data_IF_103683848756
#
_entry.id   IF_103683848756
#
_cell.length_a   1.000
_cell.length_b   1.000
_cell.length_c   1.000
_cell.angle_alpha   90.00
_cell.angle_beta   90.00
_cell.angle_gamma   90.00
#
_symmetry.space_group_name_H-M   'P 1'
#
loop_
_entity.id
_entity.type
_entity.pdbx_description
1 polymer ?
#
# COMPACT_ATOMS: atom_id res chain seq x y z
N UNK A 1 13.46 -59.92 3.75
CA UNK A 1 13.67 -58.84 3.37
C UNK A 1 12.47 -57.80 2.95
N UNK A 2 12.25 -57.04 3.94
CA UNK A 2 10.92 -56.22 3.29
C UNK A 2 11.48 -54.88 3.06
N UNK A 3 11.39 -54.79 1.42
CA UNK A 3 11.34 -53.52 1.23
C UNK A 3 10.86 -52.47 1.73
N UNK A 4 10.93 -51.34 2.37
CA UNK A 4 10.21 -50.17 2.70
C UNK A 4 10.13 -49.27 2.20
N UNK A 5 9.24 -49.13 0.96
CA UNK A 5 8.92 -47.91 0.39
C UNK A 5 9.40 -46.49 1.08
N UNK A 6 9.90 -45.75 1.36
CA UNK A 6 9.74 -44.17 1.64
C UNK A 6 8.87 -43.62 0.43
N UNK A 7 8.26 -43.50 1.27
CA UNK A 7 7.27 -41.82 0.79
C UNK A 7 7.67 -40.28 1.26
N UNK A 8 7.91 -39.73 0.06
CA UNK A 8 8.31 -38.13 0.38
C UNK A 8 6.88 -37.12 -0.09
N UNK A 9 6.86 -36.05 0.70
CA UNK A 9 6.10 -34.90 0.40
C UNK A 9 6.86 -33.57 0.63
N UNK A 10 6.44 -32.26 -0.17
CA UNK A 10 7.05 -31.41 -0.04
C UNK A 10 6.24 -30.58 -0.29
N UNK A 11 6.23 -29.58 0.82
CA UNK A 11 5.29 -28.25 0.74
C UNK A 11 5.81 -26.97 0.17
N UNK A 12 5.19 -25.95 -1.13
CA UNK A 12 5.51 -25.39 -1.51
C UNK A 12 4.88 -23.77 -1.12
N UNK A 13 5.18 -23.04 -0.56
CA UNK A 13 4.47 -22.25 -0.51
C UNK A 13 5.10 -20.22 -1.77
N UNK A 14 4.29 -20.04 -2.41
CA UNK A 14 4.72 -18.82 -3.65
C UNK A 14 3.78 -17.88 -3.61
N UNK A 15 4.24 -16.58 -3.62
CA UNK A 15 3.89 -15.33 -3.62
C UNK A 15 3.33 -14.71 -4.76
N UNK A 16 1.86 -14.60 -5.08
CA UNK A 16 1.35 -14.15 -6.10
C UNK A 16 1.59 -12.38 -5.97
N UNK A 17 2.69 -11.58 -6.86
CA UNK A 17 2.60 -10.73 -6.63
C UNK A 17 1.52 -9.53 -8.12
N UNK A 18 1.16 -8.51 -7.78
CA UNK A 18 0.28 -7.58 -8.67
C UNK A 18 0.73 -5.96 -7.98
N UNK A 19 0.57 -5.32 -8.92
CA UNK A 19 0.56 -4.11 -8.86
C UNK A 19 -0.23 -2.78 -9.24
N UNK A 20 -0.83 -1.76 -8.60
CA UNK A 20 -1.54 -0.86 -9.10
C UNK A 20 -1.41 1.18 -8.49
N UNK A 21 -1.34 1.30 -10.10
CA UNK A 21 -1.08 2.96 -10.36
C UNK A 21 -2.33 3.46 -9.74
N UNK A 22 -2.60 4.29 -8.67
CA UNK A 22 -3.42 5.20 -8.39
C UNK A 22 -3.04 6.51 -8.61
N UNK A 23 -3.61 7.03 -9.52
CA UNK A 23 -3.53 8.73 -10.22
C UNK A 23 -4.60 9.31 -9.72
N UNK A 24 -4.04 10.86 -8.40
CA UNK A 24 -4.93 11.95 -8.23
C UNK A 24 -4.78 12.71 -8.74
N UNK A 25 -6.05 13.33 -9.51
CA UNK A 25 -5.96 14.43 -10.48
C UNK A 25 -6.63 15.67 -9.27
N UNK A 26 -6.32 16.85 -9.28
CA UNK A 26 -6.76 17.89 -8.27
C UNK A 26 -6.45 18.06 -6.55
N UNK A 27 -4.97 17.54 -6.82
CA UNK A 27 -4.54 17.78 -4.71
C UNK A 27 -4.77 19.04 -4.66
N UNK A 28 -4.90 19.83 -5.16
CA UNK A 28 -5.50 21.54 -4.48
C UNK A 28 -6.64 21.54 -4.34
N UNK A 29 -7.71 20.63 -4.41
CA UNK A 29 -9.14 20.34 -3.97
C UNK A 29 -9.23 19.20 -2.87
N UNK A 30 -8.42 18.25 -3.02
CA UNK A 30 -8.09 17.28 -2.31
C UNK A 30 -7.60 17.51 -0.90
N UNK A 31 -6.36 18.42 -1.23
CA UNK A 31 -6.14 19.20 0.44
C UNK A 31 -7.24 20.18 0.71
N UNK A 32 -7.43 20.01 2.43
CA UNK A 32 -8.42 20.95 2.95
C UNK A 32 -9.58 19.94 3.07
N UNK A 33 -9.75 18.60 2.47
CA UNK A 33 -10.85 18.18 3.09
C UNK A 33 -10.76 17.19 4.61
N UNK A 34 -9.93 17.98 5.56
CA UNK A 34 -10.01 17.51 6.49
C UNK A 34 -9.27 16.21 7.18
N UNK A 35 -8.76 16.33 8.21
CA UNK A 35 -8.26 14.96 9.04
C UNK A 35 -9.59 13.70 8.60
N UNK A 36 -8.74 13.07 8.16
CA UNK A 36 -9.35 11.67 8.67
C UNK A 36 -10.37 11.52 7.08
N UNK A 37 -10.35 11.94 6.55
CA UNK A 37 -11.14 12.28 5.00
C UNK A 37 -10.19 11.80 3.77
N UNK A 38 -10.44 10.90 3.19
CA UNK A 38 -9.45 10.14 2.12
C UNK A 38 -10.39 9.98 0.68
N UNK A 39 -9.49 9.44 -0.26
CA UNK A 39 -9.65 9.06 -1.70
C UNK A 39 -9.51 8.01 -1.63
N UNK A 40 -10.20 7.44 -1.85
CA UNK A 40 -10.37 5.54 -2.43
C UNK A 40 -9.99 5.58 -4.01
N UNK A 41 -8.62 4.26 -3.69
CA UNK A 41 -8.47 3.89 -5.49
C UNK A 41 -9.55 3.19 -6.21
N UNK A 42 -9.77 3.12 -7.20
CA UNK A 42 -10.29 1.99 -7.87
C UNK A 42 -9.72 0.52 -7.18
N UNK A 43 -10.50 -0.48 -7.11
CA UNK A 43 -10.20 -1.94 -6.65
C UNK A 43 -9.22 -3.22 -7.44
N UNK A 44 -8.19 -3.35 -6.94
CA UNK A 44 -7.72 -4.63 -8.08
C UNK A 44 -7.33 -5.82 -7.28
N UNK A 45 -7.26 -6.71 -8.01
CA UNK A 45 -7.27 -7.92 -7.47
C UNK A 45 -5.77 -8.62 -7.78
N UNK A 46 -4.83 -9.43 -6.58
CA UNK A 46 -3.75 -9.99 -5.93
C UNK A 46 -3.71 -11.24 -5.45
N UNK A 47 -3.19 -12.43 -6.08
CA UNK A 47 -3.91 -13.88 -4.99
C UNK A 47 -4.84 -13.74 -4.42
N UNK A 48 -6.11 -13.58 -5.28
CA UNK A 48 -7.55 -13.83 -5.93
C UNK A 48 -8.16 -12.93 -4.82
N UNK A 49 -7.59 -11.78 -3.97
CA UNK A 49 -7.81 -11.00 -2.88
C UNK A 49 -8.29 -9.44 -3.74
N UNK A 50 -9.26 -8.88 -3.40
CA UNK A 50 -9.11 -7.46 -3.92
C UNK A 50 -8.78 -6.29 -2.54
N UNK A 51 -8.10 -5.18 -3.57
CA UNK A 51 -7.55 -4.52 -2.30
C UNK A 51 -7.71 -3.14 -3.43
N UNK A 52 -8.07 -2.05 -2.40
CA UNK A 52 -7.90 -0.62 -2.41
C UNK A 52 -6.77 0.26 -1.94
N UNK A 53 -6.20 1.21 -2.62
CA UNK A 53 -5.39 2.77 -2.01
C UNK A 53 -6.01 3.46 -0.80
N UNK A 54 -6.09 3.64 0.28
CA UNK A 54 -7.29 4.66 0.70
C UNK A 54 -5.99 6.24 0.44
N UNK A 55 -5.68 6.86 0.34
CA UNK A 55 -4.79 8.41 0.35
C UNK A 55 -5.81 9.50 1.29
N UNK A 56 -4.67 10.05 2.19
CA UNK A 56 -5.29 10.83 3.73
C UNK A 56 -4.17 12.50 3.05
N UNK A 57 -5.43 13.06 2.28
CA UNK A 57 -4.22 14.68 2.29
C UNK A 57 -4.62 15.23 3.37
N UNK A 58 -5.10 15.58 4.11
CA UNK A 58 -4.73 15.82 5.78
C UNK A 58 -4.39 15.30 6.80
N UNK A 59 -4.08 13.60 6.48
CA UNK A 59 -3.42 12.77 7.71
C UNK A 59 -5.14 12.15 7.85
N UNK A 60 -4.63 10.79 8.68
CA UNK A 60 -5.82 9.90 8.91
C UNK A 60 -6.61 10.41 10.52
N UNK A 61 -5.43 10.43 11.07
CA UNK A 61 -5.97 11.42 12.54
C UNK A 61 -5.70 12.97 12.94
N UNK A 62 -6.88 13.70 13.95
CA UNK A 62 -6.37 14.95 14.01
C UNK A 62 -5.25 14.75 14.36
N UNK A 63 -4.57 14.31 15.38
CA UNK A 63 -3.47 14.42 15.60
C UNK A 63 -2.35 15.05 14.63
N UNK A 64 -2.41 14.56 13.65
CA UNK A 64 -1.13 14.38 12.45
C UNK A 64 -1.83 15.24 11.82
N UNK A 65 -3.06 16.09 11.99
CA UNK A 65 -4.08 16.68 10.81
C UNK A 65 -2.97 17.85 10.24
N UNK A 66 -3.23 17.92 8.83
CA UNK A 66 -2.42 18.53 7.50
C UNK A 66 -0.89 18.74 8.08
N UNK A 67 -0.16 17.76 8.79
CA UNK A 67 0.71 17.98 9.07
C UNK A 67 1.75 16.86 7.89
N UNK A 68 1.13 15.60 7.72
CA UNK A 68 1.44 14.48 6.84
C UNK A 68 0.53 13.91 6.31
N UNK A 69 0.43 13.94 4.95
CA UNK A 69 -0.05 12.64 4.12
C UNK A 69 0.41 11.48 4.71
N UNK A 70 -1.21 10.84 4.72
CA UNK A 70 -1.35 9.56 5.18
C UNK A 70 -1.41 8.25 3.86
N UNK A 71 -0.99 6.93 4.34
CA UNK A 71 -1.68 6.35 2.79
C UNK A 71 -1.92 4.55 3.21
N UNK A 72 -2.66 4.04 3.28
CA UNK A 72 -3.02 2.83 3.58
C UNK A 72 -3.26 2.30 2.44
N UNK A 73 -3.35 0.76 2.56
CA UNK A 73 -3.89 -0.44 1.48
C UNK A 73 -4.56 -0.94 2.56
N UNK A 74 -6.08 -1.36 1.73
CA UNK A 74 -7.12 -2.21 2.57
C UNK A 74 -7.02 -3.04 1.72
N UNK A 75 -7.81 -4.36 2.77
CA UNK A 75 -8.64 -5.91 2.09
C UNK A 75 -9.88 -5.42 1.57
N UNK A 76 -10.50 -5.08 0.59
CA UNK A 76 -11.84 -4.95 -0.35
C UNK A 76 -12.85 -5.92 -0.50
N UNK A 77 -12.19 -7.20 -0.90
CA UNK A 77 -13.06 -8.65 -0.43
C UNK A 77 -13.58 -8.94 1.03
N UNK A 78 -13.85 -10.15 0.97
CA UNK A 78 -13.70 -10.72 2.04
C UNK A 78 -12.74 -11.87 2.04
N UNK A 79 -12.35 -11.96 3.47
CA UNK A 79 -11.21 -12.78 3.82
C UNK A 79 -10.61 -12.50 4.95
N UNK A 80 -10.00 -14.02 5.68
CA UNK A 80 -9.54 -14.14 7.03
C UNK A 80 -8.24 -14.39 7.09
N UNK A 81 -7.24 -13.48 7.98
CA UNK A 81 -6.21 -13.55 8.27
C UNK A 81 -5.89 -13.45 6.82
N UNK A 82 -5.53 -12.62 5.79
CA UNK A 82 -5.27 -12.60 4.71
C UNK A 82 -3.28 -12.34 5.18
N UNK A 83 -2.32 -12.63 4.87
CA UNK A 83 -0.97 -12.96 4.26
C UNK A 83 -1.02 -11.86 3.46
N UNK A 84 0.02 -10.90 3.78
CA UNK A 84 0.50 -9.63 2.39
C UNK A 84 1.30 -8.89 2.68
N UNK A 85 2.51 -8.67 1.76
CA UNK A 85 3.62 -8.39 1.90
C UNK A 85 2.80 -7.11 0.95
N UNK A 86 3.01 -5.14 0.92
CA UNK A 86 3.07 -4.36 0.59
C UNK A 86 4.18 -3.79 -0.13
N UNK A 87 4.23 -2.68 -0.91
CA UNK A 87 4.68 -1.42 -0.98
C UNK A 87 3.79 -0.66 -1.36
N UNK A 88 4.77 0.72 -0.89
CA UNK A 88 3.59 2.51 -1.38
C UNK A 88 4.52 2.84 -1.79
N UNK A 89 4.67 3.73 -3.06
CA UNK A 89 5.19 4.00 -3.99
C UNK A 89 5.15 5.60 -4.09
N UNK A 90 5.42 6.51 -3.96
CA UNK A 90 5.04 8.24 -4.82
C UNK A 90 5.89 8.21 -5.70
N UNK A 91 5.52 8.53 -6.59
CA UNK A 91 6.33 8.70 -8.28
C UNK A 91 6.64 9.61 -8.82
N UNK A 92 8.03 10.26 -8.15
CA UNK A 92 8.95 11.06 -8.78
C UNK A 92 8.07 11.93 -10.21
N UNK A 93 7.73 12.89 -10.78
CA UNK A 93 7.57 13.29 -11.87
C UNK A 93 8.38 14.50 -12.66
N UNK A 94 9.55 14.47 -12.21
CA UNK A 94 10.59 15.08 -12.61
C UNK A 94 11.20 14.40 -13.94
N UNK A 95 10.83 12.97 -14.00
CA UNK A 95 11.92 12.15 -14.97
C UNK A 95 13.07 11.79 -13.98
N UNK A 96 13.87 12.18 -12.69
CA UNK A 96 14.86 11.81 -12.02
C UNK A 96 15.10 10.51 -11.44
N UNK A 97 13.61 9.51 -11.40
CA UNK A 97 13.36 8.57 -11.14
C UNK A 97 13.86 8.87 -9.54
N UNK A 98 13.39 9.82 -8.74
CA UNK A 98 13.87 10.00 -7.00
C UNK A 98 12.53 9.24 -6.33
N UNK A 99 11.55 8.37 -6.86
CA UNK A 99 10.55 7.67 -5.46
C UNK A 99 10.62 7.91 -4.75
N UNK A 100 9.64 7.86 -3.82
CA UNK A 100 9.88 7.44 -2.36
C UNK A 100 9.24 6.30 -2.37
N UNK A 101 9.90 4.97 -1.88
CA UNK A 101 9.29 3.93 -1.33
C UNK A 101 9.36 3.72 -0.15
N UNK A 102 8.21 3.12 0.26
CA UNK A 102 8.37 1.84 1.60
C UNK A 102 7.83 0.92 1.01
N UNK A 103 8.67 -0.17 1.29
CA UNK A 103 8.66 -1.45 0.93
C UNK A 103 8.81 -2.38 2.31
N UNK A 104 7.96 -3.42 2.30
CA UNK A 104 8.45 -4.84 3.20
C UNK A 104 8.36 -6.21 2.75
N UNK A 105 8.82 -6.11 0.99
CA UNK A 105 9.42 -7.35 0.73
C UNK A 105 10.61 -7.78 0.70
N UNK A 106 11.48 -6.90 1.31
CA UNK A 106 13.30 -6.59 1.65
C UNK A 106 13.12 -7.18 3.38
N UNK A 107 12.13 -7.01 4.10
CA UNK A 107 11.42 -7.01 5.42
C UNK A 107 12.40 -8.76 5.72
N UNK A 108 13.39 -9.09 6.34
CA UNK A 108 13.91 -10.33 6.50
C UNK A 108 12.68 -10.91 7.58
N UNK A 109 12.11 -12.27 7.52
CA UNK A 109 10.91 -12.90 8.31
C UNK A 109 11.29 -12.81 9.60
N UNK A 110 11.18 -11.89 10.66
CA UNK A 110 11.14 -11.79 12.20
C UNK A 110 9.40 -10.62 12.03
N UNK A 111 8.97 -9.96 11.58
CA UNK A 111 8.09 -9.25 11.03
C UNK A 111 6.80 -10.30 10.42
N UNK A 112 7.41 -10.82 10.12
CA UNK A 112 6.26 -11.39 8.62
C UNK A 112 5.77 -10.65 7.51
N UNK A 113 4.99 -11.33 6.79
CA UNK A 113 3.89 -10.82 6.28
C UNK A 113 2.74 -10.36 6.58
N UNK A 114 2.16 -8.76 6.92
CA UNK A 114 0.78 -8.36 7.31
C UNK A 114 -0.14 -8.77 7.29
N UNK A 115 -1.00 -9.41 8.40
CA UNK A 115 -1.92 -10.44 8.35
C UNK A 115 -3.09 -9.41 8.62
N UNK A 116 -4.09 -8.98 7.11
CA UNK A 116 -5.09 -8.47 7.19
C UNK A 116 -6.27 -9.94 7.58
N UNK A 117 -7.35 -9.27 8.77
CA UNK A 117 -8.23 -9.84 9.57
C UNK A 117 -9.33 -10.30 9.02
N UNK A 118 -10.14 -8.91 8.15
CA UNK A 118 -10.94 -9.23 7.45
C UNK A 118 -11.12 -7.92 6.41
N UNK A 119 -12.28 -8.11 6.10
CA UNK A 119 -12.75 -6.74 5.22
C UNK A 119 -12.74 -5.62 5.67
N UNK A 120 -11.44 -4.52 5.35
CA UNK A 120 -11.42 -2.96 5.62
C UNK A 120 -10.58 -3.05 6.54
N UNK A 121 -9.76 -4.38 7.18
CA UNK A 121 -8.62 -4.14 7.72
C UNK A 121 -7.61 -3.30 6.96
N UNK A 122 -7.01 -2.37 7.36
CA UNK A 122 -6.18 -1.78 6.00
C UNK A 122 -4.73 -1.48 7.03
N UNK A 123 -3.52 -1.45 6.26
CA UNK A 123 -1.92 -1.24 6.80
C UNK A 123 -1.67 -0.12 6.37
N UNK A 124 -0.60 0.21 6.53
CA UNK A 124 0.06 1.76 6.19
C UNK A 124 0.71 2.71 6.55
N UNK A 125 0.87 3.63 6.45
CA UNK A 125 1.56 4.91 7.51
C UNK A 125 1.20 6.31 7.49
N UNK A 126 0.35 6.37 9.00
CA UNK A 126 0.29 7.83 9.27
C UNK A 126 0.69 8.78 8.92
N UNK A 127 1.84 8.51 8.96
CA UNK A 127 3.02 9.67 8.67
C UNK A 127 3.57 9.29 7.45
N UNK A 128 3.11 8.69 6.60
CA UNK A 128 3.97 8.69 5.10
C UNK A 128 4.88 9.55 4.33
N UNK A 129 4.66 10.51 4.38
CA UNK A 129 5.43 12.29 4.38
C UNK A 129 4.43 13.47 4.30
N UNK A 130 5.97 14.47 4.76
CA UNK A 130 5.49 15.82 5.71
C UNK A 130 4.49 16.45 4.19
N UNK A 131 3.58 16.91 4.19
CA UNK A 131 2.79 17.52 3.06
C UNK A 131 3.53 18.68 2.62
N UNK A 132 3.67 19.53 3.91
CA UNK A 132 5.06 20.52 2.64
C UNK A 132 5.78 20.62 2.17
N UNK A 133 6.63 19.47 2.48
CA UNK A 133 8.23 18.84 1.74
C UNK A 133 7.36 18.19 0.24
N UNK A 134 5.80 17.65 0.29
CA UNK A 134 5.45 16.99 -0.44
C UNK A 134 5.03 18.24 -1.23
N UNK A 135 4.19 19.55 -1.22
CA UNK A 135 3.98 20.00 -1.92
C UNK A 135 5.01 21.03 -2.70
N UNK A 136 6.35 20.99 -1.93
CA UNK A 136 7.17 21.65 -2.29
C UNK A 136 8.19 20.95 -3.76
N UNK A 137 8.14 19.78 -3.92
CA UNK A 137 8.78 18.44 -4.18
C UNK A 137 7.86 18.70 -6.38
N UNK A 138 8.57 17.56 -6.58
CA UNK A 138 8.36 17.03 -7.59
C UNK A 138 7.27 15.92 -7.69
N UNK A 139 6.74 15.78 -6.76
CA UNK A 139 5.97 14.33 -7.05
C UNK A 139 4.04 14.97 -7.25
N UNK A 140 4.05 16.38 -7.15
CA UNK A 140 2.81 16.94 -7.44
C UNK A 140 3.21 17.58 -8.97
N UNK A 141 2.78 17.22 -9.69
CA UNK A 141 2.77 18.15 -11.24
C UNK A 141 1.48 18.05 -11.80
N UNK A 142 1.31 19.42 -12.24
CA UNK A 142 -0.65 19.84 -12.67
C UNK A 142 -1.51 19.13 -12.21
N UNK A 143 -1.13 19.89 -10.90
CA UNK A 143 -2.57 19.33 -9.93
C UNK A 143 -2.67 17.89 -9.72
N UNK A 144 -1.78 17.01 -10.35
CA UNK A 144 -1.63 15.46 -10.04
C UNK A 144 -0.84 14.62 -9.30
N UNK A 145 -0.78 13.64 -8.32
CA UNK A 145 -0.49 13.13 -7.58
C UNK A 145 -0.34 11.67 -8.35
N UNK A 146 0.77 10.56 -8.25
CA UNK A 146 0.93 9.59 -8.78
C UNK A 146 1.62 8.66 -7.46
N UNK A 147 0.85 7.80 -7.53
CA UNK A 147 1.58 6.30 -6.34
C UNK A 147 1.50 5.26 -6.89
N UNK A 148 2.17 4.57 -6.87
CA UNK A 148 2.22 3.14 -7.00
C UNK A 148 2.15 2.03 -5.88
N UNK A 149 1.05 0.95 -5.61
CA UNK A 149 1.33 -0.01 -4.86
C UNK A 149 1.26 -0.92 -5.59
N UNK A 150 2.31 -1.85 -4.84
CA UNK A 150 2.10 -3.33 -5.27
C UNK A 150 2.14 -4.15 -3.78
N UNK A 151 1.56 -5.41 -3.97
CA UNK A 151 1.13 -6.22 -3.37
C UNK A 151 1.57 -7.70 -3.36
N UNK A 152 1.71 -8.18 -2.63
CA UNK A 152 2.13 -9.99 -2.58
C UNK A 152 1.51 -10.94 -1.75
N UNK A 153 0.78 -11.51 -1.84
CA UNK A 153 -0.05 -12.24 -1.12
C UNK A 153 0.43 -13.87 -0.92
#
# INVERSE_FOLDING_TARGET
MEDFKDSESKSVSETVNGSHQFTIKGYSLAKGMGAGKCIQSDIFTVGGYDWAIYFYPDGKNPEDSAMYVSVFIALASEGTDVRALFELTLIDQSGKGKHKVHSHFDRALESGPYTLKYRGSMWGYKRFFRRTTLESSDYIKDDCLIMNCTVGV
#
